data_IF_739250036667
#
_entry.id   IF_739250036667
#
_cell.length_a   1.000
_cell.length_b   1.000
_cell.length_c   1.000
_cell.angle_alpha   90.00
_cell.angle_beta   90.00
_cell.angle_gamma   90.00
#
_symmetry.space_group_name_H-M   'P 1'
#
loop_
_entity.id
_entity.type
_entity.pdbx_description
1 polymer ?
#
# COMPACT_ATOMS: atom_id res chain seq x y z
N UNK A 1 -22.22 24.19 -12.55
CA UNK A 1 -21.33 23.66 -11.70
C UNK A 1 -20.15 23.11 -12.45
N UNK A 2 -19.42 23.91 -12.11
CA UNK A 2 -17.83 22.77 -12.36
C UNK A 2 -17.19 22.43 -11.81
N UNK A 3 -16.68 21.03 -11.50
CA UNK A 3 -16.41 20.96 -10.14
C UNK A 3 -14.86 20.88 -10.82
N UNK A 4 -13.67 21.88 -9.69
CA UNK A 4 -12.35 22.03 -10.00
C UNK A 4 -11.88 20.68 -9.43
N UNK A 5 -11.47 19.37 -10.57
CA UNK A 5 -10.61 18.50 -10.16
C UNK A 5 -8.99 19.49 -9.49
N UNK A 6 -9.02 19.02 -8.45
CA UNK A 6 -7.94 19.52 -7.68
C UNK A 6 -7.15 18.29 -7.93
N UNK A 7 -5.83 18.26 -8.71
CA UNK A 7 -5.39 17.63 -8.97
C UNK A 7 -3.83 17.84 -8.29
N UNK A 8 -3.89 16.64 -7.02
CA UNK A 8 -3.10 17.25 -5.89
C UNK A 8 -1.53 17.12 -6.31
N UNK A 9 -1.05 18.24 -6.21
CA UNK A 9 0.42 18.14 -6.95
C UNK A 9 1.41 18.17 -5.26
N UNK A 10 2.34 16.98 -5.89
CA UNK A 10 2.91 16.39 -4.81
C UNK A 10 3.99 17.40 -4.10
N UNK A 11 4.40 17.77 -3.35
CA UNK A 11 4.99 18.35 -1.76
C UNK A 11 6.38 18.76 -2.63
N UNK A 12 7.23 17.89 -3.21
CA UNK A 12 8.30 18.03 -4.14
C UNK A 12 8.53 17.08 -4.95
N UNK A 13 7.94 17.37 -6.55
CA UNK A 13 7.60 16.71 -7.76
C UNK A 13 8.69 15.75 -8.15
N UNK A 14 10.20 16.36 -7.68
CA UNK A 14 11.48 15.49 -8.13
C UNK A 14 11.67 14.55 -7.34
N UNK A 15 10.92 14.43 -6.03
CA UNK A 15 11.53 13.12 -4.98
C UNK A 15 10.31 12.21 -5.41
N UNK A 16 9.54 12.61 -6.25
CA UNK A 16 8.35 11.44 -6.32
C UNK A 16 9.16 10.38 -7.11
N UNK A 17 8.82 8.90 -6.36
CA UNK A 17 9.29 7.67 -6.88
C UNK A 17 7.81 6.92 -7.43
N UNK A 18 8.01 6.27 -8.21
CA UNK A 18 7.26 5.48 -8.83
C UNK A 18 5.56 4.64 -8.24
N UNK A 19 4.68 4.41 -8.31
CA UNK A 19 3.84 3.66 -7.55
C UNK A 19 4.86 2.25 -6.61
N UNK A 20 5.28 1.37 -7.58
CA UNK A 20 5.71 0.20 -7.52
C UNK A 20 6.91 0.31 -6.69
N UNK A 21 7.99 0.85 -6.53
CA UNK A 21 8.51 2.07 -5.49
C UNK A 21 7.93 2.21 -4.54
N UNK A 22 7.18 2.76 -4.55
CA UNK A 22 6.34 3.34 -2.98
C UNK A 22 5.82 2.11 -2.24
N UNK A 23 5.11 1.32 -3.27
CA UNK A 23 4.77 -0.44 -2.70
C UNK A 23 5.55 -0.88 -2.29
N UNK A 24 6.89 -1.14 -2.88
CA UNK A 24 7.79 -1.91 -2.64
C UNK A 24 9.05 -1.50 -0.88
N UNK A 25 8.71 0.02 -1.15
CA UNK A 25 9.22 -0.02 -0.04
C UNK A 25 8.58 0.31 1.01
N UNK A 26 6.77 0.12 1.28
CA UNK A 26 6.37 0.22 2.35
C UNK A 26 6.21 -1.07 2.71
N UNK A 27 6.76 -2.23 1.99
CA UNK A 27 6.56 -3.64 2.26
C UNK A 27 7.66 -4.77 2.48
N UNK A 28 8.25 -5.28 1.03
CA UNK A 28 9.53 -6.00 1.27
C UNK A 28 10.48 -5.01 1.75
N UNK A 29 10.89 -3.80 1.65
CA UNK A 29 12.06 -3.51 1.41
C UNK A 29 11.85 -2.99 3.30
N UNK A 30 10.88 -2.20 3.58
CA UNK A 30 11.18 -2.06 5.31
C UNK A 30 11.03 -3.86 5.84
N UNK A 31 10.42 -4.62 5.41
CA UNK A 31 10.70 -6.11 5.97
C UNK A 31 12.13 -6.46 6.11
N UNK A 32 12.97 -6.19 4.96
CA UNK A 32 14.05 -6.60 4.72
C UNK A 32 15.35 -5.30 5.58
N UNK A 33 14.89 -4.61 6.01
CA UNK A 33 15.79 -3.44 6.98
C UNK A 33 15.18 -4.13 8.19
N UNK A 34 14.02 -4.23 8.76
CA UNK A 34 13.79 -5.11 10.18
C UNK A 34 14.56 -6.27 10.02
N UNK A 35 14.76 -7.14 8.94
CA UNK A 35 15.45 -8.61 8.75
C UNK A 35 14.66 -9.29 9.19
N UNK A 36 13.02 -8.62 8.91
CA UNK A 36 11.94 -10.12 8.79
C UNK A 36 11.30 -10.01 7.75
N UNK A 37 12.30 -10.25 6.58
CA UNK A 37 11.82 -10.69 5.19
C UNK A 37 11.56 -11.83 4.74
N UNK A 38 12.13 -12.69 6.14
CA UNK A 38 11.83 -14.35 5.67
C UNK A 38 10.03 -14.77 6.92
N UNK A 39 9.40 -13.52 7.13
CA UNK A 39 8.66 -13.59 8.05
C UNK A 39 7.09 -12.37 7.37
N UNK A 40 7.23 -11.36 6.65
CA UNK A 40 6.24 -10.50 6.36
C UNK A 40 6.66 -9.33 5.56
N UNK A 41 5.66 -8.92 4.79
CA UNK A 41 6.65 -8.05 3.97
C UNK A 41 6.09 -8.26 2.08
N UNK A 42 5.41 -9.58 1.95
CA UNK A 42 5.11 -10.76 1.12
C UNK A 42 3.72 -11.41 1.73
N UNK A 43 2.63 -11.68 0.49
CA UNK A 43 1.85 -12.62 0.82
C UNK A 43 2.44 -14.09 -0.01
N UNK A 44 2.44 -14.77 0.78
CA UNK A 44 3.58 -15.95 0.79
C UNK A 44 3.30 -17.03 1.80
N UNK A 45 3.22 -18.49 1.55
CA UNK A 45 2.93 -19.33 2.46
C UNK A 45 4.28 -19.55 3.40
N UNK A 46 3.68 -19.19 4.23
CA UNK A 46 4.91 -19.39 6.00
C UNK A 46 4.64 -17.80 6.61
N UNK A 47 4.72 -16.94 5.39
CA UNK A 47 4.73 -15.69 5.85
C UNK A 47 3.44 -15.62 7.26
N UNK A 48 3.75 -13.99 8.04
CA UNK A 48 2.19 -13.72 8.80
C UNK A 48 1.13 -13.24 7.99
N UNK A 49 -0.07 -13.44 8.56
CA UNK A 49 -1.20 -12.91 7.94
C UNK A 49 -1.33 -11.62 8.20
N UNK A 50 0.10 -10.48 7.72
CA UNK A 50 -0.07 -9.01 8.18
C UNK A 50 -0.57 -8.10 6.62
N UNK A 51 -2.12 -8.04 6.40
CA UNK A 51 -2.45 -7.27 5.30
C UNK A 51 -3.64 -6.45 5.41
N UNK A 52 -3.44 -5.73 4.82
CA UNK A 52 -4.93 -4.83 4.65
C UNK A 52 -5.72 -4.94 3.03
N UNK A 53 -6.99 -4.86 3.38
CA UNK A 53 -7.81 -5.39 1.95
C UNK A 53 -8.32 -3.82 1.47
N UNK A 54 -8.39 -3.76 0.68
CA UNK A 54 -8.65 -2.08 -0.38
C UNK A 54 -9.89 -2.44 -0.66
N UNK A 55 -10.36 -1.13 -1.24
CA UNK A 55 -11.59 -1.30 -1.63
C UNK A 55 -11.36 -0.97 -3.42
N UNK A 56 -10.25 -0.84 -3.66
CA UNK A 56 -9.43 -1.05 -5.28
C UNK A 56 -9.60 -2.73 -5.16
N UNK A 57 -9.95 -2.69 -6.63
CA UNK A 57 -9.47 -4.09 -7.69
C UNK A 57 -8.41 -3.56 -8.82
N UNK A 58 -8.05 -2.72 -9.18
CA UNK A 58 -7.30 -2.61 -9.83
C UNK A 58 -5.99 -1.43 -9.84
N UNK A 59 -4.98 -2.16 -9.99
CA UNK A 59 -3.50 -1.51 -9.45
C UNK A 59 -3.39 -0.11 -10.63
N UNK A 60 -3.90 -0.62 -12.24
CA UNK A 60 -3.96 0.93 -12.90
C UNK A 60 -4.48 2.36 -12.25
N UNK A 61 -5.72 1.73 -11.63
CA UNK A 61 -6.71 2.72 -11.31
C UNK A 61 -6.34 3.16 -9.62
N UNK A 62 -5.61 2.67 -8.95
CA UNK A 62 -5.05 2.61 -7.76
C UNK A 62 -4.02 3.72 -7.73
N UNK A 63 -3.25 3.53 -8.52
CA UNK A 63 -2.17 4.18 -9.12
C UNK A 63 -1.89 5.41 -9.31
N UNK A 64 -2.97 5.93 -10.04
CA UNK A 64 -3.41 7.17 -10.48
C UNK A 64 -3.59 8.05 -9.45
N UNK A 65 -4.51 7.70 -8.63
CA UNK A 65 -5.25 8.65 -8.05
C UNK A 65 -4.52 8.48 -6.52
N UNK A 66 -4.20 6.96 -5.85
CA UNK A 66 -3.14 7.28 -4.77
C UNK A 66 -4.34 6.59 -3.81
N UNK A 67 -5.72 6.58 -4.42
CA UNK A 67 -7.25 6.75 -3.45
C UNK A 67 -7.72 4.86 -3.38
N UNK A 68 -7.67 4.59 -2.11
CA UNK A 68 -8.74 3.57 -2.24
C UNK A 68 -9.04 3.35 -0.33
N UNK A 69 -10.02 3.18 0.05
CA UNK A 69 -10.48 2.82 1.50
C UNK A 69 -9.85 1.49 1.95
N UNK A 70 -9.60 1.22 3.41
CA UNK A 70 -9.07 0.23 3.90
C UNK A 70 -10.41 -0.33 4.25
N UNK A 71 -10.62 -1.83 3.49
CA UNK A 71 -11.96 -2.13 4.16
C UNK A 71 -11.92 -3.30 5.38
N UNK A 72 -10.51 -3.53 5.50
CA UNK A 72 -10.23 -4.55 6.40
C UNK A 72 -8.79 -4.44 7.19
N UNK A 73 -8.40 -4.63 7.93
CA UNK A 73 -6.56 -4.79 8.09
C UNK A 73 -5.96 -5.75 9.39
N UNK A 74 -5.76 -6.71 8.58
CA UNK A 74 -5.35 -8.22 9.29
C UNK A 74 -4.24 -8.14 10.16
N UNK A 75 -3.63 -8.45 11.38
CA UNK A 75 -2.53 -9.06 11.88
C UNK A 75 -2.58 -10.24 12.47
N UNK A 76 -1.44 -11.11 12.18
CA UNK A 76 -1.45 -12.08 13.25
C UNK A 76 -2.50 -13.05 12.82
N UNK A 77 -2.88 -12.95 11.65
CA UNK A 77 -4.42 -13.79 11.19
C UNK A 77 -5.98 -13.47 12.09
N UNK A 78 -5.59 -12.27 12.64
CA UNK A 78 -6.87 -11.44 13.34
C UNK A 78 -7.42 -10.13 12.54
N UNK A 79 -8.68 -10.39 12.09
CA UNK A 79 -9.16 -8.70 11.89
C UNK A 79 -8.70 -7.76 13.21
N UNK A 80 -8.04 -7.15 12.89
CA UNK A 80 -8.08 -6.06 14.33
C UNK A 80 -8.62 -4.99 13.61
N UNK A 81 -9.02 -4.19 12.15
CA UNK A 81 -9.84 -3.33 11.53
C UNK A 81 -10.94 -3.15 11.01
N UNK A 82 -12.27 -3.07 10.90
CA UNK A 82 -13.09 -3.31 9.47
C UNK A 82 -12.80 -2.12 8.92
#
# INVERSE_FOLDING_TARGET
MSYIHFKQTAWIPFECISFTDALTAHTISVARAAFMDHHLGSLSPGNLADFVVLSSNSWDEFSKDGSASVLATYVGRKQMYP
#
